data_IF_881713879483
#
_entry.id   IF_881713879483
#
_cell.length_a   1.000
_cell.length_b   1.000
_cell.length_c   1.000
_cell.angle_alpha   90.00
_cell.angle_beta   90.00
_cell.angle_gamma   90.00
#
_symmetry.space_group_name_H-M   'P 1'
#
loop_
_entity.id
_entity.type
_entity.pdbx_description
1 polymer ?
#
# COMPACT_ATOMS: atom_id res chain seq x y z
N UNK A 1 -5.54 -2.04 -9.47
CA UNK A 1 -5.53 -2.59 -7.92
C UNK A 1 -5.97 -3.80 -8.02
N UNK A 2 -4.68 -5.20 -7.68
CA UNK A 2 -5.19 -6.32 -7.76
C UNK A 2 -6.03 -6.97 -6.69
N UNK A 3 -6.79 -7.80 -6.81
CA UNK A 3 -7.31 -8.51 -5.55
C UNK A 3 -7.06 -9.99 -5.97
N UNK A 4 -6.17 -10.72 -4.93
CA UNK A 4 -5.79 -11.80 -4.69
C UNK A 4 -6.67 -12.61 -3.90
N UNK A 5 -7.50 -13.37 -4.43
CA UNK A 5 -7.95 -14.61 -3.80
C UNK A 5 -7.07 -15.93 -3.99
N UNK A 6 -6.20 -16.01 -2.23
CA UNK A 6 -5.69 -16.39 -2.19
C UNK A 6 -6.16 -18.08 -1.80
N UNK A 7 -6.92 -18.64 -2.65
CA UNK A 7 -7.72 -19.91 -2.39
C UNK A 7 -6.34 -20.88 -2.76
N UNK A 8 -5.78 -21.60 -1.79
CA UNK A 8 -5.00 -22.26 -1.56
C UNK A 8 -4.90 -23.75 -1.81
N UNK A 9 -5.03 -24.06 -2.89
CA UNK A 9 -5.31 -25.70 -2.62
C UNK A 9 -4.60 -26.21 -1.41
N UNK A 10 -5.62 -26.77 -0.76
CA UNK A 10 -5.21 -27.92 0.60
C UNK A 10 -4.63 -29.26 -0.31
N UNK A 11 -3.28 -29.00 -0.59
CA UNK A 11 -2.20 -30.04 -0.96
C UNK A 11 -2.19 -31.49 0.07
N UNK A 12 -2.87 -32.83 -0.99
CA UNK A 12 -2.39 -33.69 0.30
C UNK A 12 -0.80 -33.84 1.23
N UNK A 13 -0.74 -34.60 1.72
CA UNK A 13 0.47 -34.80 3.07
C UNK A 13 1.19 -35.73 1.58
N UNK A 14 2.48 -35.27 0.80
CA UNK A 14 3.59 -36.17 0.27
C UNK A 14 4.48 -36.30 1.26
N UNK A 15 5.10 -37.32 1.25
CA UNK A 15 6.18 -38.06 1.88
C UNK A 15 7.14 -37.19 1.89
N UNK A 16 8.45 -36.98 2.96
CA UNK A 16 9.74 -36.32 2.67
C UNK A 16 10.80 -37.04 2.38
N UNK A 17 12.23 -36.38 1.20
CA UNK A 17 13.24 -36.62 0.85
C UNK A 17 14.28 -36.38 2.19
N UNK A 18 15.07 -36.82 2.59
CA UNK A 18 16.09 -36.58 3.23
C UNK A 18 17.06 -35.96 2.14
N UNK A 19 17.84 -34.30 2.50
CA UNK A 19 19.20 -34.41 2.60
C UNK A 19 20.08 -33.48 2.97
N UNK A 20 20.99 -33.23 3.77
CA UNK A 20 21.41 -32.17 4.42
C UNK A 20 22.62 -31.95 3.13
N UNK A 21 24.02 -30.77 3.46
CA UNK A 21 24.92 -30.54 3.69
C UNK A 21 25.57 -29.38 3.90
N UNK A 22 26.45 -29.67 4.69
CA UNK A 22 26.95 -28.32 5.45
C UNK A 22 28.17 -27.95 4.31
N UNK A 23 28.32 -26.31 4.89
CA UNK A 23 29.68 -25.40 4.52
C UNK A 23 29.25 -24.08 5.53
N UNK A 24 30.36 -23.75 5.95
CA UNK A 24 30.78 -22.58 6.48
C UNK A 24 31.81 -21.49 6.06
N UNK A 25 31.23 -20.16 5.65
CA UNK A 25 32.80 -19.35 5.08
C UNK A 25 32.10 -17.74 5.17
N UNK A 26 32.42 -16.88 6.53
CA UNK A 26 31.74 -15.74 6.14
C UNK A 26 32.88 -14.92 6.38
N UNK A 27 32.72 -13.32 5.59
CA UNK A 27 33.48 -12.74 5.45
C UNK A 27 33.84 -11.57 6.08
N UNK A 28 34.78 -10.40 6.65
CA UNK A 28 34.99 -9.74 7.74
C UNK A 28 34.22 -8.44 7.47
N UNK A 29 33.63 -7.76 8.59
CA UNK A 29 32.99 -6.40 8.73
C UNK A 29 34.03 -5.31 8.84
N UNK A 30 33.31 -4.48 7.83
CA UNK A 30 33.90 -2.69 7.18
C UNK A 30 33.23 -1.79 8.40
N UNK A 31 34.08 -1.16 8.82
CA UNK A 31 33.72 0.12 9.48
C UNK A 31 33.40 1.35 8.27
N UNK A 32 32.37 2.17 8.50
CA UNK A 32 31.48 3.40 7.86
C UNK A 32 31.62 4.24 8.66
N UNK A 33 32.56 5.24 8.91
CA UNK A 33 32.72 6.56 9.42
C UNK A 33 31.91 7.48 8.94
N UNK A 34 30.58 8.17 9.37
CA UNK A 34 30.22 9.07 9.34
C UNK A 34 30.29 10.46 9.12
N UNK A 35 30.30 11.19 8.23
CA UNK A 35 30.48 12.85 7.99
C UNK A 35 29.41 13.50 8.25
N UNK A 36 29.46 14.78 8.89
CA UNK A 36 28.10 15.35 9.30
C UNK A 36 28.41 16.34 7.89
N UNK A 37 27.28 16.28 7.39
CA UNK A 37 26.69 17.34 6.63
C UNK A 37 25.93 18.77 7.27
N UNK A 38 26.26 19.83 6.63
CA UNK A 38 25.56 20.82 6.94
C UNK A 38 25.19 21.28 6.05
N UNK A 39 24.04 22.07 6.22
CA UNK A 39 23.27 22.97 4.51
C UNK A 39 21.84 23.16 5.18
N UNK A 40 21.26 23.51 6.36
CA UNK A 40 19.68 23.65 5.84
C UNK A 40 19.30 25.39 6.20
N UNK A 41 19.16 26.15 5.33
CA UNK A 41 18.73 27.24 5.00
C UNK A 41 17.89 27.27 4.17
N UNK A 42 16.38 27.84 4.58
CA UNK A 42 15.59 28.68 3.84
C UNK A 42 14.31 27.84 2.08
N UNK A 43 14.39 26.69 2.21
CA UNK A 43 13.41 25.69 1.77
C UNK A 43 12.23 25.41 2.67
N UNK A 44 12.64 25.66 4.11
CA UNK A 44 11.51 25.24 4.74
C UNK A 44 10.35 26.29 5.17
N UNK A 45 10.45 27.23 5.02
CA UNK A 45 9.47 28.50 5.42
C UNK A 45 8.93 28.46 4.25
N UNK A 46 8.92 28.05 2.96
CA UNK A 46 7.73 27.93 1.57
C UNK A 46 7.35 26.93 1.97
N UNK A 47 7.46 25.26 1.87
CA UNK A 47 6.66 24.04 2.80
C UNK A 47 5.96 24.67 3.24
N UNK A 48 6.18 25.19 4.74
CA UNK A 48 5.37 25.25 6.11
C UNK A 48 4.01 26.20 5.58
N UNK A 49 4.27 26.96 4.66
CA UNK A 49 3.11 28.18 4.05
C UNK A 49 2.27 27.02 3.12
N UNK A 50 3.06 26.44 2.32
CA UNK A 50 1.72 25.42 1.66
C UNK A 50 1.60 24.43 2.36
N UNK A 51 2.07 24.02 3.11
CA UNK A 51 1.15 22.52 4.07
C UNK A 51 0.35 23.29 4.84
N UNK A 52 -0.14 24.60 5.74
CA UNK A 52 -1.15 25.36 6.04
C UNK A 52 -2.38 25.20 4.94
N UNK A 53 -1.71 25.78 4.29
CA UNK A 53 -2.96 25.93 2.24
C UNK A 53 -3.49 24.50 2.70
N UNK A 54 -3.03 23.43 2.25
CA UNK A 54 -3.42 21.97 2.07
C UNK A 54 -4.23 21.89 3.74
N UNK A 55 -4.15 22.15 4.81
CA UNK A 55 -5.27 22.07 5.69
C UNK A 55 -6.46 22.72 6.07
N UNK A 56 -6.38 23.58 5.27
CA UNK A 56 -7.36 24.69 5.01
C UNK A 56 -8.79 23.44 4.36
N UNK A 57 -9.09 22.38 5.23
CA UNK A 57 -9.95 22.05 4.46
C UNK A 57 -11.62 22.23 4.31
N UNK A 58 -11.81 23.64 4.57
CA UNK A 58 -12.91 24.03 4.55
C UNK A 58 -13.09 25.11 3.29
N UNK A 59 -14.32 25.00 2.51
CA UNK A 59 -14.58 26.12 0.89
C UNK A 59 -14.71 27.49 1.90
N UNK A 60 -15.35 27.48 3.28
CA UNK A 60 -15.23 28.74 3.87
C UNK A 60 -13.95 29.34 4.18
N UNK A 61 -12.98 28.95 4.42
CA UNK A 61 -11.52 29.20 4.69
C UNK A 61 -10.77 29.96 3.37
N UNK A 62 -10.99 28.94 2.23
CA UNK A 62 -10.97 29.69 1.08
C UNK A 62 -11.18 31.06 0.36
N UNK A 63 -12.46 30.80 0.55
CA UNK A 63 -13.33 32.22 0.40
C UNK A 63 -12.75 33.42 1.21
N UNK A 64 -12.70 33.14 2.44
CA UNK A 64 -12.11 34.21 3.29
C UNK A 64 -10.80 34.82 2.79
N UNK A 65 -10.03 33.73 2.62
CA UNK A 65 -8.38 34.09 1.83
C UNK A 65 -8.13 35.02 1.12
N UNK A 66 -9.35 34.61 0.04
CA UNK A 66 -9.49 35.29 -1.34
C UNK A 66 -10.02 36.94 -1.29
N UNK A 67 -10.65 36.77 0.27
CA UNK A 67 -11.19 38.92 0.43
C UNK A 67 -10.12 39.10 1.21
N UNK A 68 -9.62 37.96 2.19
CA UNK A 68 -8.65 39.07 3.00
C UNK A 68 -7.08 39.36 1.99
N UNK A 69 -6.67 38.47 1.18
CA UNK A 69 -5.48 38.38 0.39
C UNK A 69 -5.62 38.33 -1.03
N UNK A 70 -6.43 39.42 -1.80
CA UNK A 70 -6.96 39.07 -3.45
C UNK A 70 -5.57 39.09 -3.77
N UNK A 71 -4.64 39.78 -3.62
CA UNK A 71 -3.25 39.37 -4.25
C UNK A 71 -2.67 38.63 -4.93
N UNK A 72 -2.85 37.14 -3.99
CA UNK A 72 -2.32 35.84 -4.53
C UNK A 72 -3.17 34.89 -5.22
N UNK A 73 -5.02 35.89 -5.42
CA UNK A 73 -5.33 34.57 -6.85
C UNK A 73 -5.16 35.45 -7.73
N UNK A 74 -5.03 37.04 -7.92
CA UNK A 74 -4.43 37.96 -9.09
C UNK A 74 -3.22 37.19 -9.94
N UNK A 75 -2.52 36.24 -9.06
CA UNK A 75 -0.94 35.31 -10.21
C UNK A 75 -1.18 34.29 -10.61
N UNK A 76 -2.53 34.01 -9.50
CA UNK A 76 -3.37 32.45 -10.25
C UNK A 76 -4.13 32.93 -11.10
N UNK A 77 -5.03 33.60 -11.31
CA UNK A 77 -5.73 34.09 -12.59
C UNK A 77 -4.88 34.41 -13.76
N UNK A 78 -3.92 35.24 -13.26
CA UNK A 78 -2.92 35.51 -14.69
C UNK A 78 -2.19 34.17 -15.34
N UNK A 79 -1.86 33.42 -14.32
CA UNK A 79 -1.23 32.16 -14.98
C UNK A 79 -2.21 30.83 -15.08
N UNK A 80 -3.19 31.03 -15.02
CA UNK A 80 -4.38 30.21 -16.04
C UNK A 80 -5.04 30.81 -17.03
N UNK A 81 -5.06 32.24 -16.81
CA UNK A 81 -5.45 33.00 -18.14
C UNK A 81 -4.38 32.47 -19.39
N UNK A 82 -2.47 32.35 -18.48
CA UNK A 82 -1.68 31.85 -19.19
C UNK A 82 -1.86 30.52 -20.17
N UNK A 83 -2.32 29.57 -19.49
CA UNK A 83 -2.63 28.51 -19.66
C UNK A 83 -3.46 28.18 -20.77
N UNK A 84 -4.78 28.72 -20.35
CA UNK A 84 -6.21 28.97 -21.47
C UNK A 84 -5.12 29.08 -22.79
N UNK A 85 -4.64 30.72 -23.12
CA UNK A 85 -4.23 30.77 -24.33
C UNK A 85 -2.96 30.21 -24.95
N UNK A 86 -2.71 29.14 -24.05
CA UNK A 86 -1.56 28.14 -24.80
C UNK A 86 -1.94 27.04 -25.08
N UNK A 87 -3.11 27.03 -25.20
CA UNK A 87 -4.43 25.43 -25.36
C UNK A 87 -3.93 25.28 -26.93
N UNK A 88 -3.67 26.30 -27.71
CA UNK A 88 -3.18 26.00 -29.41
C UNK A 88 -1.55 25.73 -29.37
N UNK A 89 -0.80 25.55 -28.20
CA UNK A 89 0.34 24.77 -28.79
C UNK A 89 0.64 23.80 -27.88
N UNK A 90 1.33 22.91 -28.80
CA UNK A 90 1.38 21.39 -28.48
C UNK A 90 2.35 21.18 -27.42
N UNK A 91 1.95 20.84 -26.11
CA UNK A 91 2.58 20.35 -24.89
C UNK A 91 4.20 20.02 -25.33
N UNK A 92 5.11 20.60 -24.30
CA UNK A 92 6.27 20.39 -24.61
C UNK A 92 6.67 19.33 -24.69
N UNK A 93 7.53 18.88 -25.16
CA UNK A 93 7.89 17.28 -26.31
C UNK A 93 7.34 16.62 -26.55
N UNK A 94 5.77 17.20 -27.28
CA UNK A 94 4.83 16.16 -27.90
C UNK A 94 5.18 17.18 -29.39
N UNK A 95 4.99 15.98 -30.31
CA UNK A 95 5.54 16.79 -31.82
C UNK A 95 4.16 15.96 -32.47
N UNK A 96 3.60 16.88 -33.32
CA UNK A 96 2.06 16.26 -34.18
C UNK A 96 2.66 14.88 -35.08
N UNK A 97 1.99 14.06 -35.31
CA UNK A 97 2.14 12.84 -36.07
C UNK A 97 1.59 13.23 -37.38
N UNK A 98 1.54 12.07 -38.14
CA UNK A 98 0.65 12.07 -39.51
C UNK A 98 -0.37 11.89 -39.00
N UNK A 99 -1.08 11.19 -37.99
CA UNK A 99 -2.39 11.15 -37.77
C UNK A 99 -2.97 12.49 -36.92
N UNK A 100 -4.16 12.90 -37.95
CA UNK A 100 -4.31 13.84 -37.73
C UNK A 100 -5.23 13.90 -35.77
N UNK A 101 -5.12 15.15 -34.87
CA UNK A 101 -5.25 15.29 -33.53
C UNK A 101 -4.99 14.44 -33.23
N UNK A 102 -3.69 13.83 -33.10
CA UNK A 102 -2.88 13.37 -32.38
C UNK A 102 -1.15 13.89 -32.06
N UNK A 103 -0.96 13.51 -30.92
CA UNK A 103 0.64 14.26 -30.71
C UNK A 103 1.55 13.16 -30.37
N UNK A 104 2.85 12.44 -30.57
CA UNK A 104 3.37 11.67 -30.45
C UNK A 104 4.65 12.48 -29.23
N UNK A 105 5.32 11.78 -28.27
CA UNK A 105 6.33 12.47 -27.49
C UNK A 105 7.46 10.82 -27.58
N UNK A 106 8.37 11.35 -28.84
CA UNK A 106 9.28 10.56 -28.78
C UNK A 106 10.25 9.99 -27.57
N UNK A 107 10.94 10.70 -27.02
CA UNK A 107 11.34 10.60 -25.57
C UNK A 107 10.70 9.41 -24.74
N UNK A 108 9.46 9.59 -24.83
CA UNK A 108 8.46 8.75 -23.60
C UNK A 108 7.94 7.65 -24.28
N UNK A 109 7.97 7.30 -25.63
CA UNK A 109 6.97 6.77 -26.28
C UNK A 109 5.54 6.96 -25.94
N UNK A 110 5.10 8.02 -26.14
CA UNK A 110 3.62 7.75 -25.76
C UNK A 110 2.70 9.02 -26.50
N UNK A 111 1.04 8.75 -26.46
CA UNK A 111 0.77 9.46 -28.02
C UNK A 111 -0.20 10.42 -26.95
N UNK A 112 -0.67 11.50 -27.11
CA UNK A 112 -1.53 12.27 -26.41
C UNK A 112 -2.67 12.68 -27.71
N UNK A 113 -3.89 11.48 -27.54
CA UNK A 113 -5.35 12.23 -28.36
C UNK A 113 -5.69 14.03 -28.00
N UNK A 114 -5.73 14.82 -28.84
CA UNK A 114 -5.82 16.10 -28.47
C UNK A 114 -7.30 16.57 -28.03
N UNK A 115 -8.60 15.61 -28.65
CA UNK A 115 -9.81 15.31 -28.83
C UNK A 115 -10.10 15.50 -27.56
N UNK A 116 -9.39 14.81 -26.77
CA UNK A 116 -9.96 13.66 -25.36
C UNK A 116 -8.74 13.78 -24.70
N UNK A 117 -7.84 14.33 -24.55
CA UNK A 117 -6.73 14.44 -23.81
C UNK A 117 -6.16 13.78 -22.93
N UNK A 118 -6.49 12.17 -23.59
CA UNK A 118 -6.08 10.58 -23.34
C UNK A 118 -4.84 10.87 -23.63
N UNK A 119 -4.00 9.93 -22.95
CA UNK A 119 -2.32 9.63 -23.13
C UNK A 119 -2.39 8.12 -23.17
N UNK A 120 -1.67 7.63 -24.70
CA UNK A 120 -2.11 6.38 -25.20
C UNK A 120 -0.39 5.80 -24.91
N UNK A 121 -0.16 4.64 -24.91
CA UNK A 121 0.94 3.88 -25.33
C UNK A 121 0.47 2.80 -26.53
N UNK A 122 1.51 2.88 -27.58
CA UNK A 122 1.67 2.07 -28.88
C UNK A 122 2.22 0.63 -28.34
N UNK A 123 1.49 -0.47 -27.90
CA UNK A 123 1.59 -1.62 -28.27
C UNK A 123 1.95 -2.09 -29.53
N UNK A 124 3.42 -2.29 -29.80
CA UNK A 124 3.58 -2.57 -30.69
C UNK A 124 3.46 -4.22 -31.61
N UNK A 125 3.24 -5.30 -30.77
CA UNK A 125 2.87 -6.52 -30.52
C UNK A 125 1.66 -6.86 -31.44
N UNK A 126 0.78 -5.67 -30.93
CA UNK A 126 -1.11 -6.13 -31.03
C UNK A 126 -1.22 -4.55 -31.88
N UNK A 127 -0.46 -3.85 -32.07
CA UNK A 127 -0.50 -2.43 -32.79
C UNK A 127 -1.99 -1.43 -32.46
N UNK A 128 -2.27 -1.69 -30.95
CA UNK A 128 -3.03 -1.29 -30.20
C UNK A 128 -2.86 -0.36 -29.38
N UNK A 129 -4.01 0.80 -29.17
CA UNK A 129 -3.59 2.17 -28.23
C UNK A 129 -3.84 1.45 -27.08
N UNK A 130 -3.07 1.67 -25.67
CA UNK A 130 -3.58 1.00 -24.59
C UNK A 130 -3.38 2.62 -23.60
N UNK A 131 -4.41 2.89 -23.31
CA UNK A 131 -4.34 3.87 -21.86
C UNK A 131 -3.04 3.99 -21.00
N UNK A 132 -2.36 4.57 -20.99
CA UNK A 132 -1.50 4.95 -19.87
C UNK A 132 -2.17 5.71 -18.42
N UNK A 133 -2.71 4.80 -18.02
CA UNK A 133 -2.92 5.22 -16.19
C UNK A 133 -1.95 5.90 -15.66
N UNK A 134 -1.47 7.08 -15.79
CA UNK A 134 -0.29 7.76 -15.24
C UNK A 134 -0.88 8.47 -13.92
N UNK A 135 -1.14 7.79 -12.56
CA UNK A 135 -1.65 8.52 -11.63
C UNK A 135 -3.15 8.48 -11.22
N UNK A 136 -3.64 7.41 -11.93
CA UNK A 136 -5.24 7.61 -11.64
C UNK A 136 -5.20 7.40 -9.69
N UNK A 137 -5.70 8.06 -9.16
CA UNK A 137 -5.69 8.11 -7.83
C UNK A 137 -7.24 7.54 -7.79
N UNK A 138 -7.47 5.99 -7.87
CA UNK A 138 -9.14 5.22 -7.69
C UNK A 138 -9.16 6.17 -6.46
N UNK A 139 -10.56 6.65 -5.96
CA UNK A 139 -10.92 6.81 -4.97
C UNK A 139 -11.44 5.47 -3.94
N UNK A 140 -10.47 5.04 -3.44
CA UNK A 140 -10.93 3.60 -3.21
C UNK A 140 -11.48 3.47 -1.62
N UNK A 141 -12.68 3.78 -1.24
CA UNK A 141 -13.27 3.52 -0.09
C UNK A 141 -13.40 2.06 0.21
N UNK A 142 -12.88 1.63 1.33
CA UNK A 142 -12.92 0.67 2.04
C UNK A 142 -14.17 -0.26 3.05
N UNK A 143 -15.08 -0.69 2.18
CA UNK A 143 -15.98 -1.00 3.07
C UNK A 143 -16.28 -2.15 3.43
N UNK A 144 -15.31 -2.24 4.68
CA UNK A 144 -15.07 -3.83 5.39
C UNK A 144 -16.81 -4.22 6.23
N UNK A 145 -17.28 -4.71 5.51
CA UNK A 145 -18.21 -5.95 5.54
C UNK A 145 -18.51 -7.04 6.07
N UNK A 146 -17.29 -6.78 7.40
CA UNK A 146 -16.94 -8.78 7.68
C UNK A 146 -18.71 -9.29 8.02
N UNK A 147 -19.25 -9.77 7.34
CA UNK A 147 -20.12 -10.89 7.88
C UNK A 147 -19.15 -12.01 8.36
N UNK A 148 -19.07 -11.99 9.88
CA UNK A 148 -19.37 -12.95 10.42
C UNK A 148 -20.36 -13.92 10.30
N UNK A 149 -20.26 -14.77 9.80
CA UNK A 149 -20.99 -15.83 9.85
C UNK A 149 -21.25 -16.81 10.89
N UNK A 150 -21.41 -16.10 12.09
CA UNK A 150 -21.20 -17.40 13.57
C UNK A 150 -22.09 -18.04 13.34
N UNK A 151 -21.78 -19.47 12.61
CA UNK A 151 -22.48 -20.53 12.41
C UNK A 151 -22.70 -20.76 14.12
N UNK A 152 -23.64 -20.53 14.30
CA UNK A 152 -24.59 -20.60 15.27
C UNK A 152 -24.82 -22.46 15.77
N UNK A 153 -24.02 -23.20 15.64
CA UNK A 153 -24.02 -24.13 15.90
C UNK A 153 -24.73 -24.39 17.73
N UNK A 154 -26.10 -24.78 17.18
CA UNK A 154 -27.65 -25.14 18.05
C UNK A 154 -26.92 -25.44 19.28
N UNK A 155 -26.65 -24.71 20.36
CA UNK A 155 -27.03 -25.25 21.77
C UNK A 155 -27.94 -24.92 22.24
N UNK A 156 -28.83 -25.69 22.28
CA UNK A 156 -30.57 -25.11 23.49
C UNK A 156 -29.85 -25.66 24.53
N UNK A 157 -29.74 -25.21 25.52
CA UNK A 157 -29.90 -24.96 26.80
C UNK A 157 -30.27 -23.84 27.72
N UNK A 158 -31.31 -24.40 28.53
CA UNK A 158 -32.22 -23.29 29.58
C UNK A 158 -31.42 -22.90 30.58
N UNK A 159 -30.60 -22.07 31.30
CA UNK A 159 -29.61 -21.40 32.08
C UNK A 159 -30.29 -20.23 32.87
N UNK A 160 -31.91 -20.56 34.21
CA UNK A 160 -31.95 -19.89 34.36
C UNK A 160 -30.95 -19.75 35.97
N UNK A 161 -30.66 -18.53 36.63
CA UNK A 161 -30.35 -18.40 37.49
C UNK A 161 -29.27 -16.64 38.03
N UNK A 162 -29.97 -16.16 38.73
CA UNK A 162 -29.79 -14.80 39.25
C UNK A 162 -29.42 -14.81 40.52
N UNK A 163 -28.14 -13.77 40.90
CA UNK A 163 -27.62 -13.33 42.01
C UNK A 163 -26.15 -12.16 41.85
N UNK A 164 -25.67 -11.23 42.44
CA UNK A 164 -25.75 -10.47 43.38
C UNK A 164 -25.25 -9.50 43.94
N UNK A 165 -25.58 -8.16 44.24
CA UNK A 165 -24.52 -7.33 44.32
C UNK A 165 -23.27 -7.45 45.34
N UNK A 166 -21.96 -7.04 45.34
CA UNK A 166 -21.30 -7.13 46.00
C UNK A 166 -20.07 -6.42 45.63
N UNK A 167 -20.25 -4.97 46.35
CA UNK A 167 -19.22 -4.11 46.15
C UNK A 167 -17.61 -4.66 47.13
N UNK A 168 -16.84 -4.66 46.39
CA UNK A 168 -15.50 -4.49 47.25
C UNK A 168 -14.08 -3.88 46.67
N UNK A 169 -13.47 -2.74 47.16
CA UNK A 169 -12.34 -1.79 46.73
C UNK A 169 -11.06 -2.57 47.30
N UNK A 170 -10.41 -3.06 46.35
CA UNK A 170 -9.10 -3.35 46.47
C UNK A 170 -8.20 -2.59 45.34
N UNK A 171 -7.29 -1.93 45.71
CA UNK A 171 -6.26 -1.32 44.82
C UNK A 171 -5.70 -2.30 44.42
N UNK A 172 -5.59 -3.28 43.22
CA UNK A 172 -4.79 -4.24 42.73
C UNK A 172 -3.91 -3.57 41.32
N UNK A 173 -2.29 -3.65 42.05
CA UNK A 173 -1.98 -2.86 40.10
C UNK A 173 -2.40 -4.00 39.00
N UNK A 174 -2.48 -3.48 37.67
CA UNK A 174 -2.94 -3.86 36.27
C UNK A 174 -1.84 -5.02 36.06
N UNK A 175 -2.38 -6.15 36.58
CA UNK A 175 -1.75 -7.33 35.97
C UNK A 175 -2.70 -7.16 34.49
N UNK A 176 -1.22 -7.11 33.66
CA UNK A 176 -2.23 -7.47 31.76
C UNK A 176 -3.22 -8.85 31.89
N UNK A 177 -4.31 -9.04 32.39
CA UNK A 177 -5.04 -10.06 31.87
C UNK A 177 -5.58 -10.15 30.55
N UNK A 178 -4.27 -10.86 29.37
CA UNK A 178 -4.78 -11.09 28.31
C UNK A 178 -6.20 -12.13 27.51
N UNK A 179 -6.99 -11.46 28.09
CA UNK A 179 -8.43 -12.41 27.80
C UNK A 179 -8.19 -12.74 26.47
N UNK A 180 -8.32 -14.00 26.22
CA UNK A 180 -8.66 -14.79 25.39
C UNK A 180 -9.80 -14.95 24.57
N UNK A 181 -9.94 -13.90 24.42
CA UNK A 181 -11.17 -14.09 23.51
C UNK A 181 -10.59 -14.61 21.97
N UNK A 182 -11.32 -15.54 21.35
CA UNK A 182 -11.26 -15.65 20.14
C UNK A 182 -11.19 -14.58 19.08
N UNK A 183 -10.00 -14.11 18.80
CA UNK A 183 -9.75 -13.48 17.73
C UNK A 183 -10.34 -13.69 16.53
N UNK A 184 -11.16 -12.51 16.66
CA UNK A 184 -12.09 -12.45 14.94
C UNK A 184 -11.21 -11.98 13.93
N UNK A 185 -11.63 -11.49 12.53
CA UNK A 185 -11.00 -11.02 11.87
C UNK A 185 -10.08 -10.00 11.99
N UNK A 186 -8.88 -9.82 11.56
CA UNK A 186 -8.07 -8.70 11.51
C UNK A 186 -7.80 -8.09 9.97
N UNK A 187 -7.67 -6.81 9.99
CA UNK A 187 -7.24 -6.28 9.15
C UNK A 187 -5.88 -5.11 8.97
N UNK A 188 -5.36 -5.43 7.81
CA UNK A 188 -4.18 -4.64 7.88
C UNK A 188 -4.18 -3.34 6.46
N UNK A 189 -4.18 -2.26 6.67
CA UNK A 189 -4.25 -1.52 5.27
C UNK A 189 -2.25 -0.23 5.52
N UNK A 190 -2.06 -0.66 4.82
CA UNK A 190 -0.62 0.38 4.50
C UNK A 190 -0.56 1.31 2.98
N UNK A 191 -1.36 2.58 3.12
CA UNK A 191 -1.96 3.07 1.79
C UNK A 191 -0.76 3.63 1.12
N UNK A 192 0.82 3.66 1.67
CA UNK A 192 1.54 3.74 1.43
C UNK A 192 2.87 3.14 1.79
N UNK A 193 3.60 2.42 0.96
CA UNK A 193 4.36 1.05 1.15
C UNK A 193 5.72 1.60 0.90
N UNK A 194 6.01 3.14 0.10
CA UNK A 194 6.98 3.82 0.55
C UNK A 194 7.77 4.31 1.74
N UNK A 195 6.57 4.75 2.05
CA UNK A 195 6.54 5.36 3.52
C UNK A 195 6.18 4.34 4.46
N UNK A 196 6.17 3.17 4.50
CA UNK A 196 6.62 2.17 5.26
C UNK A 196 7.44 1.42 5.42
N UNK A 197 8.40 1.27 4.43
CA UNK A 197 9.23 1.06 3.99
C UNK A 197 10.50 1.71 4.34
N UNK A 198 10.69 3.13 4.14
CA UNK A 198 11.21 4.18 5.14
C UNK A 198 11.09 3.88 6.57
N UNK A 199 10.38 3.84 7.21
CA UNK A 199 9.79 3.78 8.77
C UNK A 199 11.03 2.10 9.20
N UNK A 200 10.50 1.27 8.33
CA UNK A 200 11.45 -0.34 7.98
C UNK A 200 12.88 -0.08 7.58
N UNK A 201 13.15 0.96 7.52
CA UNK A 201 14.87 1.23 6.76
C UNK A 201 14.85 0.54 5.77
N UNK A 202 14.07 -0.38 4.90
CA UNK A 202 13.86 -1.02 4.14
C UNK A 202 13.92 0.39 2.65
N UNK A 203 15.40 -0.20 1.48
CA UNK A 203 14.99 0.43 0.58
C UNK A 203 14.10 -0.59 -0.65
N UNK A 204 13.39 0.45 -1.19
CA UNK A 204 12.22 -0.05 -2.16
C UNK A 204 12.15 1.24 -3.12
N UNK A 205 13.47 2.28 -3.23
CA UNK A 205 13.56 3.16 -4.10
C UNK A 205 13.06 3.18 -5.58
N UNK A 206 13.30 1.59 -5.69
CA UNK A 206 13.48 1.16 -7.02
C UNK A 206 12.00 0.74 -7.44
N UNK A 207 10.69 0.48 -6.82
CA UNK A 207 9.76 0.74 -6.95
C UNK A 207 9.25 2.24 -7.45
N UNK A 208 8.73 2.41 -9.26
CA UNK A 208 8.51 3.91 -10.06
C UNK A 208 7.50 4.37 -9.61
N UNK A 209 6.21 3.62 -8.39
CA UNK A 209 5.03 3.74 -8.96
C UNK A 209 4.66 4.04 -7.14
N UNK A 210 3.89 4.42 -6.93
CA UNK A 210 3.14 4.67 -5.65
C UNK A 210 2.86 3.39 -5.16
N UNK A 211 2.62 2.39 -3.98
CA UNK A 211 2.17 1.13 -3.39
C UNK A 211 2.22 1.01 -2.29
N UNK A 212 0.19 0.49 -2.81
CA UNK A 212 0.06 0.19 -1.52
C UNK A 212 -0.53 -1.35 -1.31
N UNK A 213 -0.36 -1.77 0.22
CA UNK A 213 -1.40 -3.26 0.54
C UNK A 213 -2.09 -2.77 1.68
N UNK A 214 -3.27 -4.14 0.99
CA UNK A 214 -4.33 -4.39 2.05
C UNK A 214 -4.41 -6.21 2.46
N UNK A 215 -4.75 -6.07 3.37
CA UNK A 215 -4.97 -7.60 3.85
C UNK A 215 -5.65 -7.53 5.28
N UNK A 216 -6.56 -9.05 5.12
CA UNK A 216 -7.52 -9.12 5.98
C UNK A 216 -7.12 -11.06 6.04
N UNK A 217 -7.36 -10.92 7.77
CA UNK A 217 -7.02 -12.52 8.10
C UNK A 217 -8.12 -12.91 9.24
N UNK A 218 -8.11 -13.80 8.83
CA UNK A 218 -9.32 -14.79 9.74
C UNK A 218 -8.59 -15.83 10.05
N UNK A 219 -8.80 -16.43 11.36
CA UNK A 219 -8.95 -17.78 12.37
C UNK A 219 -9.61 -18.74 11.34
N UNK A 220 -9.71 -19.33 10.97
CA UNK A 220 -9.99 -20.57 10.12
C UNK A 220 -9.17 -21.77 10.37
N UNK A 221 -9.68 -23.10 11.14
CA UNK A 221 -8.75 -24.03 11.14
C UNK A 221 -7.59 -24.40 12.97
N UNK A 222 -8.00 -25.50 13.25
CA UNK A 222 -6.81 -25.41 14.43
C UNK A 222 -5.44 -24.80 14.16
N UNK A 223 -4.68 -25.39 12.93
CA UNK A 223 -3.68 -25.15 12.79
C UNK A 223 -3.11 -23.99 11.85
N UNK A 224 -4.53 -22.98 11.66
CA UNK A 224 -3.38 -21.34 11.35
C UNK A 224 -3.31 -20.45 12.11
N UNK A 225 -2.30 -19.85 11.53
CA UNK A 225 -1.64 -19.14 11.95
C UNK A 225 -2.32 -17.75 12.88
N UNK A 226 -1.98 -16.79 14.02
CA UNK A 226 -3.10 -16.11 14.57
C UNK A 226 -3.13 -15.01 14.15
N UNK A 227 -4.36 -14.16 13.43
CA UNK A 227 -4.27 -13.33 12.87
C UNK A 227 -3.83 -11.98 12.86
N UNK A 228 -3.26 -11.85 14.29
CA UNK A 228 -2.28 -10.76 15.14
C UNK A 228 -1.13 -11.01 14.73
N UNK A 229 -0.70 -12.29 14.93
CA UNK A 229 1.21 -11.97 14.07
C UNK A 229 0.65 -12.46 12.53
N UNK A 230 -0.19 -13.11 11.88
CA UNK A 230 -0.01 -12.59 10.55
C UNK A 230 -0.11 -10.74 9.90
N UNK A 231 -0.80 -10.04 10.55
CA UNK A 231 -0.84 -8.79 10.49
C UNK A 231 0.55 -8.22 10.80
N UNK A 232 0.79 -8.26 12.24
CA UNK A 232 2.38 -8.12 12.67
C UNK A 232 3.46 -8.08 11.64
N UNK A 233 3.80 -9.66 11.11
CA UNK A 233 4.67 -9.95 9.90
C UNK A 233 4.78 -9.72 8.84
N UNK A 234 3.27 -9.97 7.88
CA UNK A 234 3.23 -10.24 6.63
C UNK A 234 3.65 -8.92 5.66
N UNK A 235 3.90 -7.46 6.12
CA UNK A 235 4.01 -5.88 5.95
C UNK A 235 5.89 -6.16 5.36
N UNK A 236 6.24 -6.63 7.18
CA UNK A 236 7.90 -6.85 6.97
C UNK A 236 8.50 -7.75 5.75
N UNK A 237 7.61 -8.95 6.01
CA UNK A 237 8.27 -10.05 5.21
C UNK A 237 8.19 -9.77 3.64
N UNK A 238 6.81 -9.08 2.97
CA UNK A 238 6.96 -8.71 1.69
C UNK A 238 7.57 -7.46 1.88
N UNK A 239 7.96 -6.17 1.97
CA UNK A 239 8.49 -5.53 1.82
C UNK A 239 10.14 -5.76 1.63
N UNK A 240 10.50 -6.59 2.32
CA UNK A 240 12.51 -7.24 2.53
C UNK A 240 12.28 -8.08 0.56
N UNK A 241 10.98 -8.57 0.32
CA UNK A 241 10.95 -9.53 -0.83
C UNK A 241 11.19 -8.13 -1.80
N UNK A 242 9.80 -7.21 -1.70
CA UNK A 242 10.34 -6.56 -2.60
C UNK A 242 11.69 -5.38 -2.69
N UNK A 243 12.38 -5.21 -1.46
CA UNK A 243 13.69 -5.07 -1.83
C UNK A 243 14.71 -5.71 -2.07
N UNK A 244 14.24 -7.57 -2.44
CA UNK A 244 15.69 -7.97 -3.27
C UNK A 244 15.17 -7.94 -3.98
N UNK A 245 14.44 -7.79 -4.93
CA UNK A 245 14.08 -7.97 -6.52
C UNK A 245 14.03 -6.15 -6.87
N UNK A 246 15.40 -6.07 -8.05
CA UNK A 246 15.34 -4.96 -8.46
C UNK A 246 14.86 -4.70 -10.12
N UNK A 247 14.01 -5.76 -10.60
CA UNK A 247 13.77 -5.83 -11.68
C UNK A 247 12.57 -5.44 -12.29
N UNK A 248 12.17 -5.52 -13.67
CA UNK A 248 10.59 -4.66 -13.76
C UNK A 248 9.63 -5.54 -13.05
N UNK A 249 8.54 -4.81 -12.58
CA UNK A 249 7.42 -5.32 -11.45
C UNK A 249 6.22 -5.27 -12.22
N UNK A 250 6.51 -6.75 -13.06
CA UNK A 250 5.51 -7.50 -13.81
C UNK A 250 4.15 -7.49 -12.79
N UNK A 251 3.09 -7.81 -12.87
CA UNK A 251 2.15 -9.15 -12.62
C UNK A 251 2.63 -10.38 -11.76
N UNK A 252 3.27 -10.86 -12.56
CA UNK A 252 3.78 -12.21 -11.80
C UNK A 252 5.02 -12.18 -10.74
N UNK A 253 6.27 -10.99 -10.82
CA UNK A 253 6.49 -10.51 -9.88
C UNK A 253 6.29 -10.37 -8.28
N UNK A 254 5.17 -9.39 -8.78
CA UNK A 254 4.22 -9.13 -7.60
C UNK A 254 3.87 -10.16 -6.80
N UNK A 255 3.25 -10.82 -7.45
CA UNK A 255 2.08 -12.12 -7.50
C UNK A 255 3.11 -13.19 -6.25
N UNK A 256 4.59 -13.73 -7.45
CA UNK A 256 5.67 -14.45 -6.70
C UNK A 256 6.34 -13.63 -5.36
N UNK A 257 6.50 -12.14 -5.15
CA UNK A 257 6.86 -11.26 -3.96
C UNK A 257 5.60 -11.92 -2.51
N UNK A 258 3.93 -11.76 -3.07
CA UNK A 258 3.33 -12.00 -2.01
C UNK A 258 3.20 -13.47 -1.76
N UNK A 259 3.52 -14.40 -2.41
CA UNK A 259 3.10 -15.38 -2.39
C UNK A 259 4.42 -16.23 -1.63
N UNK A 260 5.25 -15.62 -2.04
CA UNK A 260 6.70 -15.73 -1.04
C UNK A 260 6.82 -15.20 0.15
N UNK A 261 6.27 -14.30 0.52
CA UNK A 261 5.85 -13.48 1.59
C UNK A 261 4.85 -13.98 2.51
N UNK A 262 4.05 -15.17 1.93
CA UNK A 262 2.83 -15.65 3.02
C UNK A 262 4.26 -16.81 2.86
N UNK A 263 4.82 -17.83 2.20
CA UNK A 263 5.56 -18.75 2.69
C UNK A 263 6.52 -18.23 3.73
N UNK A 264 7.37 -17.15 3.32
CA UNK A 264 8.33 -17.12 4.84
C UNK A 264 7.39 -16.48 5.99
N UNK A 265 6.28 -16.37 6.27
CA UNK A 265 5.27 -16.14 6.96
C UNK A 265 4.66 -17.57 7.85
N UNK A 266 4.82 -18.31 6.84
CA UNK A 266 4.20 -19.95 7.32
C UNK A 266 5.38 -20.80 7.94
N UNK A 267 6.56 -20.70 7.69
CA UNK A 267 7.75 -21.04 7.62
C UNK A 267 8.19 -20.77 9.14
N UNK A 268 8.05 -19.44 9.68
CA UNK A 268 8.06 -19.03 10.98
C UNK A 268 7.76 -19.65 11.65
N UNK A 269 6.29 -20.48 11.68
CA UNK A 269 4.99 -20.45 12.30
C UNK A 269 4.85 -22.26 12.00
N UNK A 270 6.15 -22.73 11.93
CA UNK A 270 6.25 -24.56 11.90
C UNK A 270 5.32 -25.23 10.47
N UNK A 271 4.96 -24.12 9.75
CA UNK A 271 4.29 -24.40 8.16
C UNK A 271 2.82 -24.50 8.80
N UNK A 272 2.53 -23.29 9.72
CA UNK A 272 0.85 -23.13 10.01
C UNK A 272 0.40 -22.40 8.86
N UNK A 273 -0.36 -22.22 7.93
CA UNK A 273 -0.98 -21.13 6.60
C UNK A 273 -1.28 -19.91 7.59
N UNK A 274 -1.40 -19.07 6.83
CA UNK A 274 -2.46 -17.95 7.29
C UNK A 274 -3.70 -18.25 6.33
N UNK A 275 -4.84 -17.66 7.03
CA UNK A 275 -5.84 -17.82 6.39
C UNK A 275 -6.42 -16.48 6.15
N UNK A 276 -6.22 -15.76 4.74
CA UNK A 276 -6.94 -14.33 4.29
C UNK A 276 -6.26 -14.05 3.00
N UNK A 277 -6.96 -13.12 2.66
CA UNK A 277 -6.81 -12.69 1.27
C UNK A 277 -5.72 -11.00 1.61
N UNK A 278 -4.81 -10.93 0.56
CA UNK A 278 -3.86 -9.77 0.41
C UNK A 278 -4.31 -9.36 -1.00
N UNK A 279 -4.31 -8.07 -1.27
CA UNK A 279 -4.39 -7.36 -2.79
C UNK A 279 -3.08 -5.79 -2.26
N UNK A 280 -2.69 -6.04 -3.70
CA UNK A 280 -1.38 -5.18 -3.53
C UNK A 280 -1.73 -4.00 -4.78
N UNK A 281 -1.87 -2.77 -4.40
CA UNK A 281 -1.65 -1.52 -5.39
C UNK A 281 -0.72 -1.25 -5.89
N UNK A 282 -0.58 -0.95 -6.95
CA UNK A 282 1.01 -0.46 -7.49
C UNK A 282 0.54 0.60 -8.93
#
# INVERSE_FOLDING_TARGET
MFVFPVAWPVAAPDGPPSATPAGPGGPPSVAHTQQPERGAGDGHAWYETYRRIKTLKSKRSLWRLRQEKPELFKQQDQLESHLSEREGTAPRGFVSCGRRGWLYNPEKRVYLEESTGRLCWLDEATSTYQDLCEGDVLPFSFTSAATTRQAVLGGDGPVTGASTAGRGRASAAPAASSSSQPAGPRHVAIPDLHRAAEAAKVDIDHLDRPAAMFAIFGATGADAIPADASVCALHKKLLRRLSAFRGEWMDGALREAVAGALDDLAADHRGARPCGAVALAV
#
